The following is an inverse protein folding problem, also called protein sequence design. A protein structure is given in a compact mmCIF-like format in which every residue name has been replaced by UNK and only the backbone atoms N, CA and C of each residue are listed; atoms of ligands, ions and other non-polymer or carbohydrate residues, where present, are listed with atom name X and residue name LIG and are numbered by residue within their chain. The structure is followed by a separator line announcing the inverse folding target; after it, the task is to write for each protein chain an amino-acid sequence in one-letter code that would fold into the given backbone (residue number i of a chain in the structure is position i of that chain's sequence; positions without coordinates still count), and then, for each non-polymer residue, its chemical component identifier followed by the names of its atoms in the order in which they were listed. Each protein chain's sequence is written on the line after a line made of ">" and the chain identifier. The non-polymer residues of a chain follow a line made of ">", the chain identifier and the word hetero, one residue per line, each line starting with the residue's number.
data_IF_837957274699
#
_entry.id   IF_837957274699
#
_cell.length_a   1.000
_cell.length_b   1.000
_cell.length_c   1.000
_cell.angle_alpha   90.00
_cell.angle_beta   90.00
_cell.angle_gamma   90.00
#
_symmetry.space_group_name_H-M   'P 1'
#
loop_
_entity.id
_entity.type
_entity.pdbx_description
1 polymer ?
#
# COMPACT_ATOMS: atom_id res chain seq x y z
N UNK A 1 10.19 23.73 25.82
CA UNK A 1 11.58 22.80 25.50
C UNK A 1 10.99 22.04 24.07
N UNK A 2 10.09 21.00 24.44
CA UNK A 2 9.61 20.23 23.38
C UNK A 2 9.11 20.15 21.99
N UNK A 3 8.36 21.57 22.15
CA UNK A 3 7.55 21.93 20.34
C UNK A 3 8.21 22.80 19.74
N UNK A 4 9.56 23.47 20.19
CA UNK A 4 10.75 23.84 19.43
C UNK A 4 11.53 22.78 18.52
N UNK A 5 11.79 21.72 19.93
CA UNK A 5 12.84 20.65 18.89
C UNK A 5 12.05 20.02 17.70
N UNK A 6 10.40 19.98 17.65
CA UNK A 6 9.71 19.10 16.29
C UNK A 6 9.60 20.11 14.97
N UNK A 7 10.11 21.43 15.73
CA UNK A 7 10.28 22.67 14.52
C UNK A 7 11.30 22.43 13.45
N UNK A 8 12.43 22.59 14.08
CA UNK A 8 14.17 22.64 13.76
C UNK A 8 13.86 20.90 13.15
N UNK A 9 13.33 19.68 13.53
CA UNK A 9 13.40 18.38 13.02
C UNK A 9 13.14 18.34 11.95
N UNK A 10 11.61 18.77 11.82
CA UNK A 10 10.72 19.15 10.49
C UNK A 10 11.52 19.68 9.28
N UNK A 11 12.09 20.67 9.43
CA UNK A 11 12.48 21.72 8.72
C UNK A 11 14.21 21.29 8.08
N UNK A 12 14.80 20.24 9.00
CA UNK A 12 15.95 19.35 8.50
C UNK A 12 16.06 18.27 7.32
N UNK A 13 14.40 17.77 7.94
CA UNK A 13 14.03 17.05 6.93
C UNK A 13 14.00 17.10 5.07
N UNK A 14 13.62 18.70 5.23
CA UNK A 14 13.10 18.51 3.58
C UNK A 14 14.35 19.08 2.93
N UNK A 15 15.19 19.87 3.43
CA UNK A 15 16.56 19.82 2.78
C UNK A 15 17.99 18.80 2.55
N UNK A 16 17.13 17.86 3.26
CA UNK A 16 17.78 16.33 3.10
C UNK A 16 17.65 15.82 2.00
N UNK A 17 16.44 16.05 1.08
CA UNK A 17 16.10 14.97 -0.01
C UNK A 17 17.43 15.31 -1.22
N UNK A 18 18.06 14.36 -1.66
CA UNK A 18 18.76 14.28 -2.98
C UNK A 18 17.88 14.83 -4.06
N UNK A 19 18.96 16.24 -4.82
CA UNK A 19 17.98 16.32 -5.78
C UNK A 19 19.12 15.86 -6.68
N UNK A 20 18.12 14.14 -7.01
CA UNK A 20 18.49 13.24 -8.40
C UNK A 20 18.16 14.28 -9.29
N UNK A 21 19.28 14.64 -9.68
CA UNK A 21 19.42 14.84 -11.02
C UNK A 21 19.57 13.34 -12.00
N UNK A 22 18.65 12.73 -12.41
CA UNK A 22 18.64 11.37 -13.52
C UNK A 22 19.55 11.60 -14.74
N UNK A 23 20.64 11.60 -14.11
CA UNK A 23 21.81 11.81 -15.27
C UNK A 23 21.34 10.12 -16.02
N UNK A 24 21.03 10.29 -16.84
CA UNK A 24 20.43 8.76 -18.28
C UNK A 24 21.64 8.44 -18.18
N UNK A 25 22.25 6.68 -17.61
CA UNK A 25 23.62 6.18 -17.93
C UNK A 25 23.49 5.84 -19.71
N UNK A 26 24.10 6.68 -20.21
CA UNK A 26 24.74 6.25 -21.71
C UNK A 26 26.20 7.27 -21.69
N UNK A 27 27.14 6.49 -22.57
CA UNK A 27 28.15 7.85 -23.11
C UNK A 27 27.19 8.25 -24.18
N UNK A 28 27.71 9.71 -24.44
CA UNK A 28 27.74 10.02 -25.82
C UNK A 28 28.37 9.35 -26.43
N UNK A 29 28.19 9.07 -27.92
CA UNK A 29 29.16 8.57 -28.69
C UNK A 29 30.14 9.39 -29.53
N UNK A 30 31.23 9.46 -30.30
CA UNK A 30 31.60 10.64 -31.40
C UNK A 30 30.79 10.88 -31.92
N UNK A 31 29.91 11.04 -32.82
CA UNK A 31 28.55 11.27 -33.05
C UNK A 31 27.61 11.93 -32.64
N UNK A 32 28.00 12.32 -31.26
CA UNK A 32 26.97 13.06 -30.14
C UNK A 32 25.41 12.11 -30.10
N UNK A 33 25.39 11.08 -30.30
CA UNK A 33 23.90 10.57 -30.20
C UNK A 33 24.84 10.05 -28.92
N UNK A 34 23.10 9.46 -28.10
CA UNK A 34 23.22 8.26 -27.44
C UNK A 34 22.10 7.65 -27.18
N UNK A 35 22.62 6.39 -26.38
CA UNK A 35 21.79 5.22 -26.55
C UNK A 35 20.89 5.59 -25.28
N UNK A 36 19.49 5.44 -25.18
CA UNK A 36 18.44 5.27 -23.95
C UNK A 36 18.01 3.71 -24.07
N UNK A 37 18.42 2.85 -23.13
CA UNK A 37 17.73 1.48 -23.06
C UNK A 37 16.71 1.41 -22.68
N UNK A 38 15.89 2.65 -21.62
CA UNK A 38 14.63 2.67 -21.17
C UNK A 38 13.52 3.21 -22.01
N UNK A 39 13.85 3.85 -23.05
CA UNK A 39 13.01 4.69 -24.29
C UNK A 39 12.66 6.00 -22.93
N UNK A 40 13.07 6.19 -21.92
CA UNK A 40 12.84 7.44 -21.25
C UNK A 40 12.70 8.70 -21.81
N UNK A 41 13.11 9.18 -23.28
CA UNK A 41 12.80 10.55 -23.97
C UNK A 41 11.90 10.07 -24.54
N UNK A 42 11.18 9.16 -24.94
CA UNK A 42 10.24 9.09 -25.63
C UNK A 42 10.58 8.62 -27.58
N UNK A 43 11.90 8.84 -27.51
CA UNK A 43 12.40 9.08 -29.04
C UNK A 43 13.06 7.37 -29.67
N UNK A 44 12.94 6.67 -28.87
CA UNK A 44 13.16 5.15 -29.09
C UNK A 44 14.94 5.15 -28.42
N UNK A 45 15.71 3.78 -28.58
CA UNK A 45 16.84 3.37 -27.86
C UNK A 45 18.14 4.35 -28.24
N UNK A 46 17.82 4.65 -29.14
CA UNK A 46 19.18 5.56 -29.48
C UNK A 46 18.37 7.62 -30.36
N UNK A 47 19.43 8.25 -29.59
CA UNK A 47 18.89 9.48 -29.85
C UNK A 47 19.95 10.63 -29.93
N UNK A 48 19.83 11.97 -30.14
CA UNK A 48 20.94 13.12 -30.02
C UNK A 48 20.61 14.29 -29.16
N UNK A 49 21.58 14.82 -28.66
CA UNK A 49 21.31 15.95 -27.54
C UNK A 49 22.34 17.27 -28.56
N UNK A 50 21.56 18.11 -29.80
CA UNK A 50 23.30 19.11 -29.69
C UNK A 50 22.58 20.10 -29.36
N UNK A 51 23.99 20.73 -28.77
CA UNK A 51 23.95 22.21 -28.30
C UNK A 51 22.28 22.63 -27.36
N UNK A 52 21.89 21.70 -26.65
CA UNK A 52 21.53 22.57 -25.58
C UNK A 52 19.97 22.31 -25.73
N UNK A 53 19.93 21.73 -27.48
CA UNK A 53 18.07 21.62 -27.55
C UNK A 53 17.92 20.26 -26.71
N UNK A 54 16.74 19.95 -26.63
CA UNK A 54 15.96 18.90 -26.63
C UNK A 54 16.32 17.84 -27.54
N UNK A 55 16.08 16.26 -26.80
CA UNK A 55 16.42 15.52 -27.54
C UNK A 55 15.79 15.26 -28.81
N UNK A 56 16.49 14.79 -29.35
CA UNK A 56 15.78 14.54 -30.90
C UNK A 56 16.19 13.33 -32.11
N UNK A 57 15.89 12.92 -33.12
CA UNK A 57 16.13 12.34 -34.02
C UNK A 57 17.21 12.77 -35.10
N UNK A 58 17.60 12.44 -35.75
CA UNK A 58 18.84 12.71 -37.06
C UNK A 58 18.23 11.79 -38.31
N UNK A 59 17.15 11.91 -38.65
CA UNK A 59 16.34 10.98 -39.86
C UNK A 59 17.04 11.81 -41.28
N UNK A 60 17.18 12.79 -41.30
CA UNK A 60 17.53 14.01 -42.05
C UNK A 60 18.73 15.14 -41.72
N UNK A 61 19.76 14.75 -40.75
CA UNK A 61 20.20 15.44 -39.92
C UNK A 61 19.68 16.19 -38.71
N UNK A 62 20.49 17.18 -38.47
CA UNK A 62 20.04 17.98 -36.81
C UNK A 62 18.80 19.04 -37.21
N UNK A 63 17.86 18.95 -36.85
CA UNK A 63 16.79 19.75 -37.32
C UNK A 63 17.01 21.39 -36.25
N UNK A 64 18.01 21.49 -35.67
CA UNK A 64 18.31 22.73 -34.85
C UNK A 64 19.36 23.68 -35.40
N UNK A 65 20.16 22.61 -36.16
CA UNK A 65 21.35 23.51 -37.27
C UNK A 65 21.49 23.33 -38.58
N UNK A 66 20.59 24.19 -39.39
CA UNK A 66 20.63 24.29 -40.91
C UNK A 66 21.84 24.00 -41.54
N UNK A 67 21.99 23.08 -42.38
CA UNK A 67 23.37 22.59 -43.21
C UNK A 67 23.15 21.47 -43.90
N UNK A 68 22.76 21.44 -45.53
CA UNK A 68 22.62 20.21 -46.47
C UNK A 68 23.61 19.26 -46.52
N UNK A 69 23.42 18.00 -47.04
CA UNK A 69 24.57 17.13 -47.39
C UNK A 69 23.68 17.14 -49.17
N UNK A 70 24.06 18.08 -49.99
CA UNK A 70 23.66 17.81 -51.68
C UNK A 70 24.62 17.07 -52.18
N UNK A 71 24.64 16.27 -52.68
CA UNK A 71 25.54 15.64 -53.84
C UNK A 71 24.74 15.58 -55.22
N UNK A 72 25.66 16.41 -55.73
CA UNK A 72 26.03 16.49 -57.49
C UNK A 72 24.89 16.46 -58.95
N UNK A 73 24.26 17.69 -59.15
CA UNK A 73 24.74 18.64 -60.35
C UNK A 73 24.67 17.26 -61.72
N UNK A 74 24.93 17.75 -62.87
CA UNK A 74 23.69 19.39 -63.59
C UNK A 74 23.43 18.96 -64.94
N UNK A 75 22.26 19.71 -65.90
CA UNK A 75 23.03 20.94 -66.55
C UNK A 75 21.45 21.07 -67.90
N UNK A 76 21.89 22.46 -67.84
CA UNK A 76 21.28 23.08 -69.41
C UNK A 76 20.20 23.24 -70.07
N UNK A 77 19.29 23.91 -70.28
CA UNK A 77 19.34 25.62 -70.73
C UNK A 77 18.54 25.71 -71.38
N UNK A 78 18.35 27.79 -71.76
CA UNK A 78 17.31 27.95 -72.94
C UNK A 78 15.87 28.60 -72.61
N UNK A 79 16.04 29.68 -72.92
CA UNK A 79 15.16 30.98 -73.00
C UNK A 79 14.09 30.68 -73.99
N UNK A 80 12.72 31.30 -73.62
CA UNK A 80 11.78 31.84 -74.75
C UNK A 80 12.15 31.91 -76.21
N UNK A 81 10.95 31.50 -76.78
CA UNK A 81 9.61 32.84 -77.50
C UNK A 81 8.90 32.01 -78.08
N UNK A 82 7.68 32.70 -78.38
CA UNK A 82 6.43 32.01 -78.71
C UNK A 82 6.55 31.36 -79.67
N UNK A 83 4.81 30.50 -80.06
CA UNK A 83 4.88 30.84 -81.76
C UNK A 83 3.24 29.67 -81.64
N UNK A 84 2.00 29.95 -81.94
CA UNK A 84 0.82 28.81 -81.98
C UNK A 84 1.01 28.27 -83.28
N UNK A 85 0.57 27.06 -83.04
CA UNK A 85 0.17 26.18 -84.52
C UNK A 85 -1.00 24.99 -83.51
N UNK A 86 -2.33 24.95 -84.10
CA UNK A 86 -3.02 23.99 -83.83
C UNK A 86 -3.00 22.82 -84.53
N UNK A 87 -2.21 21.47 -83.87
CA UNK A 87 -2.50 20.55 -84.37
C UNK A 87 -2.96 19.34 -83.22
N UNK A 88 -4.28 18.70 -83.66
CA UNK A 88 -4.82 17.93 -83.12
C UNK A 88 -4.16 16.57 -82.60
N UNK A 89 -3.41 16.74 -81.19
CA UNK A 89 -2.94 15.63 -80.70
C UNK A 89 -3.90 15.09 -79.45
N UNK A 90 -4.48 13.61 -79.69
CA UNK A 90 -5.02 12.70 -78.60
C UNK A 90 -4.36 12.87 -77.93
N UNK A 91 -4.26 13.45 -76.60
CA UNK A 91 -3.70 13.54 -75.25
C UNK A 91 -4.37 12.25 -74.90
N UNK A 92 -3.73 11.03 -75.16
CA UNK A 92 -3.78 9.72 -74.08
C UNK A 92 -4.04 10.78 -72.60
N UNK A 93 -5.21 10.23 -71.76
CA UNK A 93 -5.58 10.45 -70.53
C UNK A 93 -4.32 9.50 -70.03
N UNK A 94 -3.46 9.74 -69.06
CA UNK A 94 -3.16 8.39 -68.46
C UNK A 94 -4.09 8.06 -67.34
N UNK A 95 -3.88 7.00 -68.00
CA UNK A 95 -5.37 5.99 -67.43
C UNK A 95 -5.13 5.07 -66.28
N UNK A 96 -3.99 5.84 -65.71
CA UNK A 96 -3.20 5.32 -64.39
C UNK A 96 -3.38 6.33 -62.86
N UNK A 97 -3.65 5.65 -62.03
CA UNK A 97 -4.00 6.75 -60.27
C UNK A 97 -3.00 7.20 -60.29
N UNK A 98 -3.25 8.88 -59.99
CA UNK A 98 -2.51 10.36 -59.86
C UNK A 98 -1.59 9.83 -58.39
N UNK A 99 -0.19 10.37 -58.44
CA UNK A 99 0.49 10.10 -57.44
C UNK A 99 0.57 10.92 -56.26
N UNK A 100 -1.02 11.71 -56.16
CA UNK A 100 -1.13 12.16 -55.01
C UNK A 100 -2.29 11.39 -54.16
N UNK A 101 -3.01 10.10 -55.13
CA UNK A 101 -3.83 9.34 -54.52
C UNK A 101 -3.17 7.91 -54.15
N UNK A 102 -1.81 7.59 -54.49
CA UNK A 102 -1.19 6.84 -53.88
C UNK A 102 -0.59 6.99 -52.60
N UNK A 103 0.20 8.05 -52.44
CA UNK A 103 0.19 8.54 -51.57
C UNK A 103 -0.86 8.43 -50.36
N UNK A 104 -1.97 9.19 -50.35
CA UNK A 104 -2.75 8.99 -49.61
C UNK A 104 -3.05 7.73 -49.49
N UNK A 105 -3.61 6.78 -50.02
CA UNK A 105 -3.81 5.65 -50.18
C UNK A 105 -2.93 4.77 -49.43
N UNK A 106 -0.97 4.74 -49.18
CA UNK A 106 -0.59 4.46 -48.08
C UNK A 106 -0.77 5.36 -46.98
N UNK A 107 -0.46 6.47 -46.69
CA UNK A 107 -0.99 6.87 -45.47
C UNK A 107 -2.00 6.79 -44.47
N UNK A 108 -3.13 6.76 -45.89
CA UNK A 108 -4.56 5.96 -44.56
C UNK A 108 -4.06 4.10 -44.01
N UNK A 109 -3.89 3.54 -44.68
CA UNK A 109 -3.53 1.82 -44.68
C UNK A 109 -2.32 2.20 -43.74
N UNK A 110 -1.09 2.75 -43.89
CA UNK A 110 -0.05 3.18 -42.59
C UNK A 110 -0.55 3.46 -41.30
N UNK A 111 -1.68 4.78 -41.11
CA UNK A 111 -2.21 4.99 -40.22
C UNK A 111 -3.39 3.77 -39.23
N UNK A 112 -4.25 3.23 -40.42
CA UNK A 112 -4.88 2.09 -40.12
C UNK A 112 -4.32 1.34 -39.41
N UNK A 113 -3.09 0.76 -40.53
CA UNK A 113 -2.19 -0.52 -39.79
C UNK A 113 -1.51 -0.50 -37.82
N UNK A 114 -1.07 0.79 -38.34
CA UNK A 114 -0.08 1.35 -37.24
C UNK A 114 -1.15 1.61 -36.15
N UNK A 115 -2.36 2.27 -35.75
CA UNK A 115 -3.63 2.48 -34.96
C UNK A 115 -3.68 0.73 -34.34
N UNK A 116 -4.25 -0.36 -35.20
CA UNK A 116 -4.53 -1.12 -35.01
C UNK A 116 -3.32 -2.45 -34.80
N UNK A 117 -2.24 -1.80 -34.41
CA UNK A 117 -1.07 -2.86 -34.53
C UNK A 117 -1.00 -4.22 -35.24
N UNK A 118 -1.08 -3.54 -36.33
CA UNK A 118 -1.21 -4.82 -37.38
C UNK A 118 0.30 -4.85 -38.26
N UNK A 119 0.58 -5.95 -38.22
CA UNK A 119 2.15 -6.47 -38.40
C UNK A 119 2.03 -6.49 -39.65
N UNK A 120 2.69 -5.58 -40.54
CA UNK A 120 2.71 -5.66 -42.03
C UNK A 120 4.19 -5.86 -42.78
N UNK A 121 4.24 -6.99 -42.59
CA UNK A 121 5.16 -8.30 -43.76
C UNK A 121 4.87 -8.00 -45.21
N UNK A 122 4.09 -7.75 -45.65
CA UNK A 122 3.85 -7.51 -47.23
C UNK A 122 3.04 -6.24 -47.81
N UNK A 123 4.04 -5.46 -48.06
CA UNK A 123 3.74 -4.14 -48.73
C UNK A 123 2.42 -4.93 -50.42
N UNK A 124 1.56 -4.42 -50.29
CA UNK A 124 0.00 -4.61 -50.67
C UNK A 124 0.40 -3.57 -52.51
N UNK A 125 1.26 -2.88 -52.63
CA UNK A 125 1.44 -1.93 -53.42
C UNK A 125 2.09 -2.57 -54.17
N UNK A 126 2.11 -2.94 -55.41
CA UNK A 126 3.55 -2.94 -56.49
C UNK A 126 2.60 -2.08 -57.29
N UNK A 127 3.24 -1.12 -58.03
CA UNK A 127 3.03 -0.35 -59.26
C UNK A 127 3.54 1.27 -59.47
N UNK A 128 3.22 1.67 -60.50
CA UNK A 128 3.98 3.20 -60.23
C UNK A 128 3.73 4.12 -58.71
N UNK A 129 5.00 4.68 -59.04
CA UNK A 129 4.51 5.41 -57.82
C UNK A 129 5.33 4.52 -56.14
N UNK A 130 5.44 3.31 -56.34
CA UNK A 130 5.75 2.35 -54.91
C UNK A 130 6.54 2.77 -54.02
N UNK A 131 7.52 3.71 -54.42
CA UNK A 131 8.46 4.50 -53.14
C UNK A 131 7.73 5.46 -52.27
N UNK A 132 6.84 6.20 -53.04
CA UNK A 132 5.84 7.61 -52.67
C UNK A 132 4.74 6.66 -51.67
N UNK A 133 4.25 5.71 -52.31
CA UNK A 133 3.43 4.83 -51.25
C UNK A 133 4.10 3.89 -50.24
N UNK A 134 5.31 3.60 -50.16
CA UNK A 134 5.92 3.04 -49.17
C UNK A 134 6.89 3.69 -47.45
N UNK A 135 6.86 5.39 -48.23
CA UNK A 135 7.32 6.17 -47.58
C UNK A 135 6.10 6.85 -46.90
N UNK A 136 5.06 7.33 -47.38
CA UNK A 136 3.93 7.79 -46.92
C UNK A 136 3.03 6.70 -45.72
N UNK A 137 3.09 5.20 -46.34
CA UNK A 137 3.02 4.05 -45.50
C UNK A 137 3.55 4.44 -44.37
N UNK A 138 4.78 4.15 -44.28
CA UNK A 138 5.80 3.99 -42.99
C UNK A 138 5.49 4.93 -41.84
N UNK A 139 5.77 6.67 -42.27
CA UNK A 139 5.45 7.56 -41.78
C UNK A 139 3.88 7.97 -41.12
N UNK A 140 3.01 7.11 -41.50
CA UNK A 140 1.47 7.28 -40.92
C UNK A 140 1.10 6.08 -40.08
N UNK A 141 1.97 5.31 -40.16
CA UNK A 141 2.22 4.06 -39.00
C UNK A 141 2.38 3.92 -38.00
N UNK A 142 3.70 5.04 -37.93
CA UNK A 142 4.01 5.84 -36.51
C UNK A 142 3.51 6.73 -35.85
N UNK A 143 2.61 7.28 -36.99
CA UNK A 143 1.67 8.13 -36.31
C UNK A 143 0.11 7.47 -36.07
N UNK A 144 -0.18 6.69 -36.57
CA UNK A 144 -1.00 5.45 -35.97
C UNK A 144 -0.62 5.28 -34.97
N UNK A 145 0.04 4.45 -34.85
CA UNK A 145 0.98 3.67 -33.25
C UNK A 145 0.97 4.65 -32.16
N UNK A 146 1.54 6.44 -31.91
CA UNK A 146 2.01 7.19 -31.47
C UNK A 146 0.36 7.69 -30.68
N UNK A 147 -0.47 7.92 -31.94
CA UNK A 147 -1.74 8.07 -30.88
C UNK A 147 -2.22 6.95 -30.35
N UNK A 148 -2.35 5.40 -31.03
CA UNK A 148 -2.56 4.30 -29.80
C UNK A 148 -2.01 4.74 -28.55
N UNK A 149 -0.82 4.59 -28.62
CA UNK A 149 -0.16 4.34 -27.18
C UNK A 149 -0.47 5.59 -26.22
N UNK A 150 -0.88 7.13 -26.83
CA UNK A 150 -1.52 8.17 -26.31
C UNK A 150 -2.83 8.05 -25.80
N UNK A 151 -3.94 7.29 -26.54
CA UNK A 151 -5.27 6.89 -26.02
C UNK A 151 -4.84 5.53 -25.19
N UNK A 152 -4.43 4.94 -24.85
CA UNK A 152 -3.82 3.77 -24.16
C UNK A 152 -3.11 4.35 -22.68
N UNK A 153 -2.45 4.79 -22.69
CA UNK A 153 -1.95 6.08 -21.21
C UNK A 153 -3.43 6.51 -20.78
N UNK A 154 -3.95 7.38 -21.44
CA UNK A 154 -5.25 8.17 -21.21
C UNK A 154 -6.27 7.37 -20.73
N UNK A 155 -6.33 5.86 -21.68
CA UNK A 155 -6.99 5.03 -20.70
C UNK A 155 -7.18 4.38 -19.22
N UNK A 156 -5.55 3.66 -19.55
CA UNK A 156 -5.44 3.36 -17.99
C UNK A 156 -5.38 4.50 -16.78
N UNK A 157 -4.99 6.21 -17.21
CA UNK A 157 -5.15 6.62 -16.00
C UNK A 157 -6.61 6.89 -15.43
N UNK A 158 -8.18 7.20 -16.85
CA UNK A 158 -9.28 7.29 -16.51
C UNK A 158 -10.22 5.67 -15.70
N UNK A 159 -9.07 4.77 -16.38
CA UNK A 159 -9.55 3.62 -15.85
C UNK A 159 -9.29 3.86 -14.16
N UNK A 160 -7.75 3.61 -14.01
CA UNK A 160 -7.37 3.99 -12.40
C UNK A 160 -8.67 4.92 -11.65
N UNK A 161 -8.80 6.20 -12.06
CA UNK A 161 -9.40 6.64 -11.24
C UNK A 161 -11.04 6.76 -10.95
N UNK A 162 -11.64 5.86 -12.39
CA UNK A 162 -13.05 5.38 -12.30
C UNK A 162 -13.02 4.51 -11.45
N UNK A 163 -12.07 3.80 -11.24
CA UNK A 163 -11.90 2.59 -10.13
C UNK A 163 -11.59 2.49 -8.88
N UNK A 164 -10.73 3.54 -8.49
CA UNK A 164 -10.98 4.03 -7.56
C UNK A 164 -12.03 4.66 -6.58
N UNK A 165 -13.01 4.85 -7.75
CA UNK A 165 -14.17 5.81 -6.82
C UNK A 165 -15.30 4.94 -7.78
N UNK A 166 -14.98 3.66 -8.03
CA UNK A 166 -15.98 2.46 -8.40
C UNK A 166 -17.12 2.91 -9.05
N UNK A 167 -16.68 4.20 -10.15
CA UNK A 167 -17.56 4.15 -11.26
C UNK A 167 -16.85 3.66 -12.66
N UNK A 168 -17.85 2.68 -13.01
CA UNK A 168 -17.41 2.40 -14.34
C UNK A 168 -18.18 3.01 -15.84
N UNK A 169 -17.09 3.60 -16.17
CA UNK A 169 -17.32 4.65 -17.04
C UNK A 169 -16.56 4.79 -18.36
N UNK A 170 -16.58 3.38 -19.02
CA UNK A 170 -15.73 3.50 -20.35
C UNK A 170 -16.17 4.00 -21.47
N UNK A 171 -15.25 4.46 -22.24
CA UNK A 171 -15.80 4.87 -23.41
C UNK A 171 -14.55 4.57 -24.79
N UNK A 172 -13.70 3.86 -24.53
CA UNK A 172 -13.10 3.19 -25.71
C UNK A 172 -13.07 2.05 -26.44
N UNK A 173 -13.61 1.94 -27.46
CA UNK A 173 -13.71 0.74 -28.32
C UNK A 173 -12.67 0.25 -29.07
N UNK A 174 -11.40 0.58 -29.38
CA UNK A 174 -10.56 0.00 -29.47
C UNK A 174 -10.07 -0.74 -28.42
N UNK A 175 -9.58 -2.29 -28.39
CA UNK A 175 -9.51 -3.41 -28.01
C UNK A 175 -7.90 -3.31 -27.21
N UNK A 176 -7.16 -2.57 -27.97
CA UNK A 176 -5.65 -2.42 -26.93
C UNK A 176 -6.00 -1.69 -26.00
N UNK A 177 -6.69 -0.72 -26.66
CA UNK A 177 -7.22 0.67 -25.18
C UNK A 177 -8.45 0.23 -23.97
N UNK A 178 -9.14 -0.63 -25.39
CA UNK A 178 -10.25 -1.09 -24.19
C UNK A 178 -9.57 -1.48 -23.10
N UNK A 179 -9.17 -2.70 -23.50
CA UNK A 179 -7.88 -3.39 -22.35
C UNK A 179 -7.08 -2.62 -21.34
N UNK A 180 -6.49 -1.86 -21.60
CA UNK A 180 -5.49 -0.83 -20.94
C UNK A 180 -7.02 -0.07 -19.85
N UNK A 181 -8.21 0.56 -20.03
CA UNK A 181 -8.80 0.68 -19.33
C UNK A 181 -9.39 -0.24 -18.35
N UNK A 182 -9.45 -1.61 -18.70
CA UNK A 182 -10.67 -2.34 -17.83
C UNK A 182 -9.63 -2.91 -16.74
N UNK A 183 -8.18 -3.10 -16.93
CA UNK A 183 -7.24 -3.16 -16.16
C UNK A 183 -6.76 -2.98 -14.94
N UNK A 184 -6.39 -1.64 -15.28
CA UNK A 184 -6.09 -0.17 -13.98
C UNK A 184 -7.62 0.13 -13.74
N UNK A 185 -8.86 -0.36 -14.06
CA UNK A 185 -10.44 -0.24 -13.16
C UNK A 185 -10.01 -1.19 -12.43
N UNK A 186 -9.98 -2.41 -12.62
CA UNK A 186 -9.61 -3.58 -11.79
C UNK A 186 -8.76 -3.23 -10.77
N UNK A 187 -7.37 -2.45 -11.02
CA UNK A 187 -6.24 -2.24 -9.90
C UNK A 187 -6.68 -1.12 -8.96
N UNK A 188 -7.52 -0.08 -10.00
CA UNK A 188 -8.28 1.41 -8.88
C UNK A 188 -9.83 0.52 -7.71
N UNK A 189 -10.50 -0.33 -8.22
CA UNK A 189 -11.57 -0.39 -7.44
C UNK A 189 -10.71 -1.44 -6.77
N UNK A 190 -10.05 -2.24 -6.29
CA UNK A 190 -9.28 -3.48 -5.78
C UNK A 190 -8.84 -2.50 -4.44
N UNK A 191 -8.56 -1.21 -5.00
CA UNK A 191 -7.68 -0.17 -3.55
C UNK A 191 -9.15 0.42 -2.91
N UNK A 192 -10.08 0.89 -3.67
CA UNK A 192 -11.41 1.41 -3.04
C UNK A 192 -11.85 0.24 -2.26
N UNK A 193 -11.93 -0.93 -2.51
CA UNK A 193 -12.33 -1.91 -1.82
C UNK A 193 -12.03 -2.23 -0.51
N UNK A 194 -10.61 -2.16 -0.82
CA UNK A 194 -9.72 -2.29 0.45
C UNK A 194 -10.06 -1.07 1.39
N UNK A 195 -10.01 -0.06 1.05
CA UNK A 195 -10.05 1.57 1.77
C UNK A 195 -11.53 0.86 2.57
N UNK A 196 -12.82 0.50 2.02
CA UNK A 196 -14.19 0.32 1.97
C UNK A 196 -13.84 -0.60 3.30
N UNK A 197 -13.07 -1.40 3.15
CA UNK A 197 -13.56 -2.83 4.09
C UNK A 197 -12.73 -2.19 5.71
N UNK A 198 -11.52 -1.43 5.44
CA UNK A 198 -11.30 -1.10 6.49
C UNK A 198 -11.92 0.19 7.38
N UNK A 199 -12.62 0.87 6.90
CA UNK A 199 -13.95 1.84 6.98
C UNK A 199 -14.71 0.82 7.71
N UNK A 200 -15.21 0.05 7.66
CA UNK A 200 -16.56 -1.02 7.90
C UNK A 200 -15.75 -1.88 9.01
N UNK A 201 -14.51 -2.47 8.94
CA UNK A 201 -14.25 -2.50 10.01
C UNK A 201 -13.65 -1.46 11.11
N UNK A 202 -13.33 -0.30 10.58
CA UNK A 202 -13.25 0.42 11.92
C UNK A 202 -14.46 0.64 12.64
N UNK A 203 -15.85 0.97 11.96
CA UNK A 203 -16.68 1.62 12.40
C UNK A 203 -17.75 -0.20 13.23
N UNK A 204 -17.49 -1.34 12.72
CA UNK A 204 -17.95 -2.26 13.60
C UNK A 204 -17.34 -2.59 14.76
N UNK A 205 -16.28 -2.30 14.99
CA UNK A 205 -15.28 -2.08 16.50
C UNK A 205 -15.51 -1.35 17.06
N UNK A 206 -15.91 0.29 16.46
CA UNK A 206 -16.06 2.13 17.41
C UNK A 206 -18.01 1.08 18.04
N UNK A 207 -18.70 1.05 16.89
CA UNK A 207 -19.69 0.54 17.83
C UNK A 207 -19.99 -0.36 18.30
N UNK A 208 -19.63 -1.07 18.60
CA UNK A 208 -19.16 -2.51 19.62
C UNK A 208 -18.69 -1.90 21.04
N UNK A 209 -17.46 -0.90 20.61
CA UNK A 209 -17.30 -0.57 21.94
C UNK A 209 -18.10 0.41 22.73
N UNK A 210 -18.97 1.41 21.34
CA UNK A 210 -20.08 2.32 22.21
C UNK A 210 -21.66 1.60 22.43
N UNK A 211 -21.23 0.12 22.67
CA UNK A 211 -22.51 -0.59 22.74
C UNK A 211 -24.37 -0.26 21.97
N UNK A 212 -23.66 0.15 20.72
CA UNK A 212 -23.86 0.80 19.79
C UNK A 212 -24.64 -1.03 18.72
N UNK A 213 -26.08 -1.48 18.66
CA UNK A 213 -26.02 -3.00 17.88
C UNK A 213 -25.92 -2.42 16.35
N UNK A 214 -25.99 -4.27 15.78
CA UNK A 214 -25.52 -3.82 14.26
C UNK A 214 -26.35 -3.32 13.83
N UNK A 215 -25.64 -2.44 12.68
CA UNK A 215 -26.41 -1.73 11.78
C UNK A 215 -27.26 -2.74 10.77
N UNK A 216 -28.43 -2.10 10.32
CA UNK A 216 -28.76 -2.40 9.05
C UNK A 216 -28.73 -2.00 7.79
N UNK A 217 -28.22 -2.41 7.02
CA UNK A 217 -27.31 -2.06 5.87
C UNK A 217 -28.17 -2.24 4.44
N UNK A 218 -28.07 -1.12 3.54
CA UNK A 218 -29.30 -0.57 2.67
C UNK A 218 -28.78 -1.77 1.72
N UNK A 219 -29.94 -2.46 0.79
CA UNK A 219 -29.70 -3.54 -0.33
C UNK A 219 -29.21 -2.79 -1.30
N UNK A 220 -27.92 -3.65 -1.48
CA UNK A 220 -27.03 -3.31 -2.86
C UNK A 220 -25.68 -2.59 -2.49
N UNK A 221 -25.60 -2.58 -0.78
CA UNK A 221 -23.76 -2.74 -0.67
C UNK A 221 -23.16 -3.76 -0.81
N UNK A 222 -21.96 -3.87 -1.07
CA UNK A 222 -21.13 -5.30 -1.66
C UNK A 222 -21.16 -5.74 -0.15
N UNK A 223 -21.51 -7.17 -0.04
CA UNK A 223 -21.70 -8.29 1.38
C UNK A 223 -20.00 -8.14 1.74
N UNK A 224 -18.71 -7.92 1.04
CA UNK A 224 -17.69 -7.88 2.10
C UNK A 224 -17.46 -7.18 2.61
N UNK A 225 -18.26 -5.21 2.70
CA UNK A 225 -18.06 -4.77 3.52
C UNK A 225 -19.27 -4.86 4.70
N UNK A 226 -20.55 -5.62 4.59
CA UNK A 226 -21.26 -6.12 5.56
C UNK A 226 -20.24 -7.00 6.42
N UNK A 227 -19.43 -8.01 6.25
CA UNK A 227 -18.96 -9.10 6.43
C UNK A 227 -17.84 -8.61 7.57
N UNK A 228 -17.33 -7.87 6.63
CA UNK A 228 -16.01 -6.78 7.48
C UNK A 228 -16.82 -5.93 8.62
N UNK A 229 -17.41 -5.47 8.61
CA UNK A 229 -18.34 -4.48 9.87
C UNK A 229 -18.35 -5.97 10.90
N UNK A 230 -19.01 -7.11 10.61
CA UNK A 230 -19.58 -7.95 11.52
C UNK A 230 -18.72 -8.99 11.83
N UNK A 231 -17.29 -8.73 11.43
CA UNK A 231 -16.47 -9.80 11.71
C UNK A 231 -15.78 -9.26 13.34
N UNK A 232 -15.55 -7.89 12.50
CA UNK A 232 -14.65 -6.77 13.70
C UNK A 232 -15.73 -6.67 14.79
N UNK A 233 -16.82 -6.02 14.72
CA UNK A 233 -18.28 -6.68 15.49
C UNK A 233 -18.09 -7.41 16.83
N UNK A 234 -17.66 -8.42 16.42
CA UNK A 234 -17.93 -9.80 17.19
C UNK A 234 -17.16 -10.31 17.94
N UNK A 235 -15.61 -10.08 16.91
CA UNK A 235 -14.28 -10.39 17.37
C UNK A 235 -14.35 -9.16 18.55
N UNK A 236 -14.46 -8.04 18.52
CA UNK A 236 -14.28 -6.73 19.60
C UNK A 236 -15.72 -7.03 21.02
N UNK A 237 -16.45 -7.34 20.49
CA UNK A 237 -17.39 -8.10 21.53
C UNK A 237 -16.70 -9.46 22.37
N UNK A 238 -16.48 -10.23 21.77
CA UNK A 238 -15.43 -11.24 22.24
C UNK A 238 -14.62 -10.74 23.38
N UNK A 239 -13.31 -10.00 22.51
CA UNK A 239 -12.58 -9.81 23.65
C UNK A 239 -12.81 -8.63 24.74
N UNK A 240 -13.37 -7.59 24.58
CA UNK A 240 -14.83 -7.15 25.84
C UNK A 240 -14.95 -8.33 26.49
N UNK A 241 -15.50 -9.32 26.05
CA UNK A 241 -15.82 -10.16 27.24
C UNK A 241 -15.08 -11.10 27.91
N UNK A 242 -14.09 -11.36 27.19
CA UNK A 242 -12.66 -11.73 27.79
C UNK A 242 -12.35 -11.14 28.89
N UNK A 243 -12.00 -9.95 28.82
CA UNK A 243 -11.45 -9.00 29.57
C UNK A 243 -12.15 -8.87 30.96
N UNK A 244 -13.75 -8.60 30.77
CA UNK A 244 -14.91 -8.82 31.65
C UNK A 244 -14.48 -10.12 32.84
N UNK A 245 -14.89 -11.49 31.88
CA UNK A 245 -14.68 -12.64 32.40
C UNK A 245 -12.88 -12.77 33.22
N UNK A 246 -12.20 -12.12 32.74
CA UNK A 246 -11.35 -12.14 33.54
C UNK A 246 -10.66 -11.59 34.60
N UNK A 247 -11.16 -10.41 34.65
CA UNK A 247 -11.53 -9.27 35.59
C UNK A 247 -12.29 -9.87 37.07
N UNK A 248 -13.64 -10.72 36.40
CA UNK A 248 -14.83 -11.30 37.38
C UNK A 248 -13.52 -12.27 38.15
N UNK A 249 -13.02 -13.69 36.89
CA UNK A 249 -11.80 -14.49 37.52
C UNK A 249 -11.06 -13.56 39.01
N UNK A 250 -10.31 -13.00 38.09
CA UNK A 250 -9.25 -12.19 39.36
C UNK A 250 -10.28 -11.75 40.72
N UNK A 251 -11.19 -11.06 40.60
CA UNK A 251 -11.92 -11.01 41.82
C UNK A 251 -12.18 -12.19 42.81
N UNK A 252 -12.45 -13.15 42.05
CA UNK A 252 -13.26 -14.87 42.55
C UNK A 252 -11.62 -15.40 42.85
N UNK A 253 -11.05 -15.34 42.84
CA UNK A 253 -9.62 -15.69 42.77
C UNK A 253 -8.99 -15.10 43.99
N UNK A 254 -8.99 -13.75 44.28
CA UNK A 254 -8.75 -12.95 45.53
C UNK A 254 -9.28 -12.99 46.54
N UNK A 255 -10.66 -13.74 46.30
CA UNK A 255 -11.52 -14.31 47.90
C UNK A 255 -11.41 -16.09 47.76
N UNK A 256 -10.79 -16.61 46.67
CA UNK A 256 -10.92 -18.18 46.74
C UNK A 256 -12.45 -18.51 46.48
N UNK A 257 -12.56 -18.21 45.99
CA UNK A 257 -13.82 -18.27 45.15
C UNK A 257 -14.70 -19.05 43.88
N UNK A 258 -13.99 -20.05 43.28
CA UNK A 258 -13.74 -20.75 42.28
C UNK A 258 -15.39 -20.96 41.63
N UNK A 259 -15.74 -19.96 40.27
CA UNK A 259 -17.52 -20.68 39.56
C UNK A 259 -17.34 -21.24 38.44
N UNK A 260 -17.83 -22.28 38.95
CA UNK A 260 -17.91 -23.57 37.96
C UNK A 260 -19.17 -22.96 36.28
N UNK A 261 -19.59 -21.81 36.65
CA UNK A 261 -20.80 -21.60 35.54
C UNK A 261 -20.53 -20.71 34.78
N UNK A 262 -19.06 -20.63 34.25
CA UNK A 262 -18.63 -19.93 32.80
C UNK A 262 -18.91 -20.60 32.12
N UNK A 263 -19.51 -19.45 30.89
CA UNK A 263 -19.37 -19.90 29.47
C UNK A 263 -18.28 -20.65 29.22
N UNK A 264 -18.49 -21.72 28.52
CA UNK A 264 -17.13 -22.27 27.91
C UNK A 264 -16.09 -21.46 26.98
N UNK A 265 -16.75 -20.59 26.16
CA UNK A 265 -16.08 -19.06 25.47
C UNK A 265 -15.15 -18.44 26.46
N UNK A 266 -15.32 -18.43 27.67
CA UNK A 266 -14.77 -17.35 28.21
C UNK A 266 -14.25 -17.94 29.11
N UNK A 267 -14.30 -19.19 29.42
CA UNK A 267 -13.61 -20.08 30.91
C UNK A 267 -11.70 -19.71 30.87
N UNK A 268 -11.11 -19.75 29.76
CA UNK A 268 -9.48 -19.74 29.76
C UNK A 268 -9.31 -18.49 30.48
N UNK A 269 -10.29 -17.40 29.84
CA UNK A 269 -10.03 -15.83 30.26
C UNK A 269 -10.25 -16.04 32.12
N UNK A 270 -11.33 -16.62 32.69
CA UNK A 270 -11.79 -16.76 33.60
C UNK A 270 -10.59 -17.26 34.72
N UNK A 271 -10.55 -18.59 34.02
CA UNK A 271 -9.44 -19.28 34.60
C UNK A 271 -7.67 -18.57 34.96
N UNK A 272 -7.12 -17.92 33.75
CA UNK A 272 -5.88 -17.18 34.08
C UNK A 272 -6.37 -15.61 34.98
N UNK A 273 -7.88 -15.42 34.91
CA UNK A 273 -7.62 -14.37 36.19
C UNK A 273 -8.10 -14.84 37.76
N UNK A 274 -8.50 -15.88 37.18
CA UNK A 274 -8.75 -16.57 38.93
C UNK A 274 -7.37 -17.02 39.67
N UNK A 275 -6.32 -17.58 38.71
CA UNK A 275 -4.84 -18.21 38.94
C UNK A 275 -4.16 -16.71 39.56
N UNK A 276 -4.31 -15.64 38.73
CA UNK A 276 -3.42 -14.65 38.94
C UNK A 276 -3.79 -13.98 40.48
N UNK A 277 -5.48 -13.94 40.32
CA UNK A 277 -6.13 -13.49 41.86
C UNK A 277 -5.76 -14.15 43.44
N UNK A 278 -5.50 -15.72 42.61
CA UNK A 278 -4.98 -16.32 43.79
C UNK A 278 -3.69 -16.36 44.16
N UNK A 279 -2.61 -16.13 43.08
CA UNK A 279 -1.61 -16.08 43.39
C UNK A 279 -1.22 -14.82 44.26
N UNK A 280 -1.77 -13.56 43.75
CA UNK A 280 -1.70 -12.08 44.57
C UNK A 280 -2.33 -12.63 45.72
N UNK A 281 -3.31 -13.04 46.15
CA UNK A 281 -3.97 -13.33 47.26
C UNK A 281 -2.63 -14.66 48.43
N UNK A 282 -2.09 -15.12 47.97
CA UNK A 282 -1.02 -15.88 48.62
C UNK A 282 0.19 -15.05 48.78
N UNK A 283 0.62 -14.49 48.26
CA UNK A 283 1.53 -13.07 48.30
C UNK A 283 1.35 -12.15 49.70
N UNK A 284 -0.14 -11.50 49.73
CA UNK A 284 -0.14 -10.75 50.52
C UNK A 284 -0.90 -11.17 51.57
N UNK A 285 -1.42 -12.08 52.11
CA UNK A 285 -1.32 -13.32 53.17
C UNK A 285 -0.14 -13.83 53.80
N UNK A 286 1.22 -14.07 53.04
CA UNK A 286 2.62 -14.25 52.77
C UNK A 286 3.17 -13.01 53.94
N UNK A 287 3.24 -11.78 52.68
CA UNK A 287 3.41 -10.50 53.62
C UNK A 287 3.40 -9.79 54.77
N UNK A 288 1.87 -10.22 54.80
CA UNK A 288 1.07 -9.66 55.98
C UNK A 288 1.45 -10.52 57.57
N UNK A 289 1.75 -11.98 56.93
CA UNK A 289 2.71 -12.55 58.26
C UNK A 289 3.92 -11.71 58.30
N UNK A 290 4.12 -12.26 57.47
CA UNK A 290 6.20 -11.23 57.78
C UNK A 290 6.13 -9.99 58.44
N UNK A 291 5.33 -9.26 57.92
CA UNK A 291 5.07 -7.78 58.30
C UNK A 291 4.50 -8.17 60.13
N UNK A 292 4.09 -9.00 60.63
CA UNK A 292 3.62 -9.38 61.33
C UNK A 292 4.62 -9.73 62.72
N UNK A 293 5.45 -11.14 62.33
CA UNK A 293 7.16 -11.84 62.44
C UNK A 293 7.47 -10.48 62.63
N UNK A 294 8.08 -9.67 61.91
CA UNK A 294 8.92 -8.52 62.22
C UNK A 294 9.01 -7.48 62.68
N UNK A 295 7.43 -7.23 63.41
CA UNK A 295 6.92 -6.33 63.75
C UNK A 295 6.66 -4.71 63.20
N UNK A 296 6.54 -4.63 62.03
CA UNK A 296 6.22 -4.26 61.00
C UNK A 296 5.07 -3.74 60.97
N UNK A 297 4.77 -2.14 60.64
CA UNK A 297 3.22 -1.75 60.53
C UNK A 297 3.02 -2.35 59.38
N UNK A 298 1.47 -3.31 59.55
CA UNK A 298 1.03 -3.74 58.39
C UNK A 298 0.57 -2.74 57.05
N UNK A 299 0.88 -3.13 56.20
CA UNK A 299 0.65 -2.32 54.55
C UNK A 299 -0.49 -3.20 53.86
N UNK A 300 -1.90 -2.33 54.01
CA UNK A 300 -3.19 -2.51 53.57
C UNK A 300 -3.64 -2.05 52.14
N UNK A 301 -3.71 -2.47 50.81
CA UNK A 301 -4.31 -2.07 49.72
C UNK A 301 -5.74 -2.19 49.18
N UNK A 302 -6.44 -1.27 49.48
CA UNK A 302 -8.00 -1.37 49.31
C UNK A 302 -9.07 -2.66 48.47
N UNK A 303 -7.86 -2.81 47.24
CA UNK A 303 -8.31 -3.82 46.50
C UNK A 303 -8.21 -5.12 47.30
N UNK A 304 -7.97 -5.35 48.23
CA UNK A 304 -8.02 -6.64 49.43
C UNK A 304 -9.18 -6.33 50.04
N UNK A 305 -9.95 -5.24 50.58
CA UNK A 305 -10.85 -5.44 51.28
C UNK A 305 -11.98 -6.15 51.66
N UNK A 306 -11.81 -7.22 50.42
CA UNK A 306 -12.84 -8.41 50.52
C UNK A 306 -11.99 -9.64 51.53
N UNK A 307 -11.12 -9.43 51.43
CA UNK A 307 -10.51 -10.34 52.77
C UNK A 307 -9.33 -9.29 53.70
N UNK A 308 -9.74 -8.70 54.32
CA UNK A 308 -9.23 -7.40 54.93
C UNK A 308 -9.07 -8.29 56.52
N UNK A 309 -9.89 -9.41 56.51
CA UNK A 309 -10.08 -9.79 58.41
C UNK A 309 -9.21 -10.84 58.01
N UNK A 310 -8.86 -12.01 57.11
CA UNK A 310 -7.81 -12.60 56.81
C UNK A 310 -6.66 -12.07 56.85
N UNK A 311 -6.34 -11.01 56.36
CA UNK A 311 -5.31 -10.29 56.36
C UNK A 311 -4.89 -9.77 57.80
N UNK A 312 -5.15 -9.58 58.16
CA UNK A 312 -5.30 -8.63 60.06
C UNK A 312 -5.47 -9.98 60.62
N UNK A 313 -5.72 -11.40 60.16
CA UNK A 313 -5.17 -12.53 61.13
C UNK A 313 -4.19 -12.99 60.67
N UNK A 314 -3.55 -12.73 59.80
CA UNK A 314 -2.38 -13.61 59.40
C UNK A 314 -1.55 -12.66 60.11
N UNK A 315 -1.56 -11.43 60.04
CA UNK A 315 -0.19 -10.59 60.52
C UNK A 315 -0.16 -10.84 61.95
N UNK A 316 -1.40 -10.73 62.88
CA UNK A 316 -1.62 -11.50 64.19
C UNK A 316 -0.62 -12.64 64.45
N UNK A 317 -0.98 -13.73 63.23
CA UNK A 317 -0.53 -14.81 63.73
C UNK A 317 0.96 -15.01 63.74
N UNK A 318 1.63 -13.86 62.98
CA UNK A 318 3.19 -13.56 62.65
C UNK A 318 3.43 -13.01 63.90
N UNK A 319 2.46 -11.76 64.43
CA UNK A 319 3.67 -11.56 65.65
C UNK A 319 3.09 -12.89 66.99
N UNK A 320 2.18 -13.01 67.14
CA UNK A 320 2.24 -14.55 67.74
C UNK A 320 3.75 -15.06 67.52
N UNK A 321 3.68 -15.82 66.71
CA UNK A 321 4.85 -16.56 66.40
C UNK A 321 6.39 -16.51 66.55
N UNK A 322 6.43 -14.95 66.36
CA UNK A 322 7.66 -13.77 66.65
C UNK A 322 7.88 -13.92 68.05
N UNK A 323 6.90 -13.64 69.30
CA UNK A 323 7.38 -13.74 70.22
C UNK A 323 7.50 -15.04 71.04
N UNK A 324 6.80 -16.03 70.08
CA UNK A 324 7.36 -17.31 70.65
C UNK A 324 8.64 -17.69 70.21
N UNK A 325 8.74 -17.87 69.77
CA UNK A 325 10.51 -18.17 69.01
C UNK A 325 11.58 -17.43 69.80
N UNK A 326 10.91 -15.88 70.10
CA UNK A 326 11.79 -15.18 70.98
C UNK A 326 11.86 -16.01 72.37
N UNK A 327 10.57 -16.82 73.35
CA UNK A 327 10.43 -16.80 74.53
C UNK A 327 11.62 -18.64 73.99
N UNK A 328 11.29 -18.94 73.08
CA UNK A 328 12.16 -20.23 72.70
C UNK A 328 13.56 -19.98 73.23
N UNK A 329 14.51 -18.99 72.91
CA UNK A 329 15.41 -18.51 72.85
C UNK A 329 16.54 -19.07 71.59
N UNK A 330 15.28 -18.86 70.90
CA UNK A 330 15.95 -19.04 69.20
C UNK A 330 15.91 -18.15 68.80
N UNK A 331 16.09 -16.35 69.17
CA UNK A 331 16.20 -15.38 68.81
C UNK A 331 17.40 -14.65 68.60
N UNK A 332 18.52 -15.74 68.57
CA UNK A 332 19.67 -14.57 68.65
C UNK A 332 20.34 -14.68 67.46
N UNK A 333 20.32 -13.64 66.20
CA UNK A 333 20.81 -13.45 65.43
C UNK A 333 20.88 -13.99 64.15
N UNK A 334 20.24 -13.33 62.84
CA UNK A 334 20.23 -13.33 62.43
C UNK A 334 19.08 -12.59 60.69
N UNK A 335 19.13 -12.29 59.92
CA UNK A 335 17.98 -11.54 59.16
C UNK A 335 16.59 -11.92 59.04
N UNK A 336 15.90 -11.57 59.64
CA UNK A 336 14.15 -11.79 60.81
C UNK A 336 13.31 -11.93 58.99
N UNK A 337 13.63 -11.32 57.89
CA UNK A 337 12.55 -11.88 56.90
C UNK A 337 12.94 -13.10 56.01
N UNK A 338 14.11 -14.16 56.42
CA UNK A 338 14.32 -15.19 56.00
C UNK A 338 13.40 -16.08 56.84
N UNK A 339 13.69 -15.69 57.84
CA UNK A 339 12.87 -16.32 59.08
C UNK A 339 11.48 -16.46 59.18
N UNK A 340 10.97 -15.47 58.71
CA UNK A 340 9.06 -15.26 58.26
C UNK A 340 8.68 -16.17 57.54
N UNK A 341 9.37 -16.37 56.37
CA UNK A 341 8.92 -17.17 55.65
C UNK A 341 8.82 -18.84 55.15
N UNK A 342 10.23 -19.11 56.24
CA UNK A 342 10.02 -20.34 57.12
C UNK A 342 9.08 -20.99 57.96
N UNK A 343 8.73 -19.78 58.91
CA UNK A 343 7.73 -20.09 59.82
C UNK A 343 6.51 -20.15 58.89
N UNK A 344 6.10 -18.88 58.34
CA UNK A 344 5.04 -19.41 57.75
C UNK A 344 4.20 -20.66 56.53
N UNK A 345 5.50 -21.09 55.67
CA UNK A 345 5.06 -22.01 55.36
C UNK A 345 5.56 -23.83 56.00
N UNK A 346 5.82 -23.56 57.34
CA UNK A 346 5.78 -24.54 58.59
C UNK A 346 4.24 -24.73 58.69
N UNK A 347 3.98 -23.77 59.05
CA UNK A 347 2.28 -23.51 59.53
C UNK A 347 1.61 -24.14 58.86
N UNK A 348 1.63 -23.13 57.35
CA UNK A 348 1.15 -23.76 55.91
C UNK A 348 0.50 -25.06 55.95
N UNK A 349 2.25 -26.02 55.81
CA UNK A 349 2.21 -27.24 55.65
C UNK A 349 1.48 -28.38 56.89
N UNK A 350 1.52 -27.75 58.27
CA UNK A 350 0.59 -28.41 59.27
C UNK A 350 -0.62 -28.41 59.37
N UNK A 351 -1.59 -27.44 58.46
CA UNK A 351 -2.95 -27.00 57.91
C UNK A 351 -3.40 -27.74 56.92
N UNK A 352 -2.60 -28.15 56.14
CA UNK A 352 -2.74 -28.94 55.29
C UNK A 352 -2.80 -30.77 54.84
N UNK A 353 -2.29 -30.58 56.44
CA UNK A 353 -2.30 -32.40 56.91
C UNK A 353 -3.29 -32.60 57.48
#
# INVERSE_FOLDING_TARGET
>A
MKKRFIVLASALMIIAQPFVADAHSGRTDSSGGHRDNKNKSGLGSYHYHCGGYPAHLHTNGCPYTGGSSESSSPSQGGSSSNSQSNSSSKVQVPSGPSRQSIIEKGSNEGYSDGYNMRDSREYSYSGSYESDYQEAYREAFYKGKEKLEKEESEAREKGYNDGKSNNYDNIYVQETVLKSYKENFDKGNKEYKDEKIAEYKALGKNDCENNIKYRNFESGLDSEFIDAYKESYEDTYTNIKNEEHKAIGYKNGIINKYNNKIDSKYKASYDEGFNSGADERSKVLEDSFNQGYEGEALKFDEKFNPIKSEIEKQYNEGEKESKKDLAMGLGGTAVVGVAGVVAFNKIKKKKSS
#
